data_IF_028143849003
#
_entry.id   IF_028143849003
#
_cell.length_a   1.000
_cell.length_b   1.000
_cell.length_c   1.000
_cell.angle_alpha   90.00
_cell.angle_beta   90.00
_cell.angle_gamma   90.00
#
_symmetry.space_group_name_H-M   'P 1'
#
loop_
_entity.id
_entity.type
_entity.pdbx_description
1 polymer ?
#
# COMPACT_ATOMS: atom_id res chain seq x y z
N UNK A 1 -23.12 -14.33 -7.96
CA UNK A 1 -23.23 -14.02 -6.65
C UNK A 1 -22.04 -12.97 -6.32
N UNK A 2 -22.06 -12.27 -5.87
CA UNK A 2 -21.01 -10.86 -5.49
C UNK A 2 -20.14 -11.31 -4.03
N UNK A 3 -18.79 -10.72 -4.94
CA UNK A 3 -17.74 -11.57 -3.91
C UNK A 3 -18.06 -10.22 -2.94
N UNK A 4 -18.62 -10.96 -1.44
CA UNK A 4 -18.08 -10.57 -0.23
C UNK A 4 -16.99 -10.59 -0.10
N UNK A 5 -16.36 -9.25 0.62
CA UNK A 5 -14.69 -9.08 1.05
C UNK A 5 -14.96 -9.04 2.42
N UNK A 6 -14.21 -9.68 3.81
CA UNK A 6 -14.13 -10.40 4.93
C UNK A 6 -12.86 -9.17 5.25
N UNK A 7 -13.01 -8.80 6.37
CA UNK A 7 -11.78 -8.17 6.54
C UNK A 7 -11.04 -9.12 7.54
N UNK A 8 -9.43 -9.26 6.83
CA UNK A 8 -8.81 -10.01 7.78
C UNK A 8 -7.95 -9.71 9.18
N UNK A 9 -8.68 -8.90 9.74
CA UNK A 9 -8.46 -8.39 10.99
C UNK A 9 -9.55 -8.63 12.40
N UNK A 10 -10.94 -8.67 11.58
CA UNK A 10 -12.08 -8.30 12.36
C UNK A 10 -13.30 -10.06 11.82
N UNK A 11 -12.86 -9.98 10.56
CA UNK A 11 -13.48 -11.45 10.28
C UNK A 11 -14.70 -10.61 9.37
N UNK A 12 -15.38 -9.21 9.90
CA UNK A 12 -16.27 -8.54 9.64
C UNK A 12 -16.74 -8.45 7.96
N UNK A 13 -17.80 -8.42 7.10
CA UNK A 13 -18.25 -7.74 6.11
C UNK A 13 -17.86 -6.34 5.62
N UNK A 14 -17.00 -6.53 4.72
CA UNK A 14 -16.36 -5.48 4.13
C UNK A 14 -17.07 -4.83 2.56
N UNK A 15 -17.99 -3.73 2.28
CA UNK A 15 -18.73 -3.24 1.31
C UNK A 15 -17.83 -2.89 0.36
N UNK A 16 -17.88 -3.48 -0.98
CA UNK A 16 -17.17 -3.11 -2.24
C UNK A 16 -16.12 -1.94 -2.32
N UNK A 17 -16.72 -0.61 -1.59
CA UNK A 17 -16.41 0.62 -1.89
C UNK A 17 -15.59 1.11 -0.66
N UNK A 18 -15.63 0.00 0.64
CA UNK A 18 -14.94 0.74 1.36
C UNK A 18 -13.35 0.59 1.49
N UNK A 19 -12.81 1.40 1.39
CA UNK A 19 -10.98 1.77 1.60
C UNK A 19 -9.99 1.43 2.77
N UNK A 20 -11.21 1.04 3.86
CA UNK A 20 -10.99 1.15 4.96
C UNK A 20 -12.02 0.72 6.37
N UNK A 21 -11.84 -0.33 7.10
CA UNK A 21 -12.84 -1.19 7.35
C UNK A 21 -13.53 -0.59 8.61
N UNK A 22 -15.11 -0.11 8.32
CA UNK A 22 -15.75 0.40 9.48
C UNK A 22 -15.93 0.26 10.36
N UNK A 23 -15.31 -0.75 10.98
CA UNK A 23 -15.47 -1.91 12.52
C UNK A 23 -14.07 -1.88 12.88
N UNK A 24 -13.21 -1.74 12.55
CA UNK A 24 -11.66 -1.78 12.74
C UNK A 24 -10.87 -0.68 13.01
N UNK A 25 -11.31 0.03 12.26
CA UNK A 25 -9.95 1.15 10.88
C UNK A 25 -9.07 0.56 10.58
N UNK A 26 -8.66 -1.06 9.97
CA UNK A 26 -8.04 -1.36 9.20
C UNK A 26 -8.00 -0.93 7.46
N UNK A 27 -6.85 -0.61 7.22
CA UNK A 27 -6.53 0.16 5.86
C UNK A 27 -5.36 -0.37 5.26
N UNK A 28 -5.50 -1.67 4.94
CA UNK A 28 -4.23 -1.72 4.08
C UNK A 28 -3.12 -0.93 3.05
N UNK A 29 -4.34 -0.75 2.00
CA UNK A 29 -3.82 0.43 1.11
C UNK A 29 -2.95 1.29 1.74
N UNK A 30 -3.94 2.29 2.47
CA UNK A 30 -2.81 3.04 3.43
C UNK A 30 -1.13 3.14 3.62
N UNK A 31 -1.22 1.92 4.42
CA UNK A 31 0.17 1.18 4.88
C UNK A 31 0.65 0.98 3.99
N UNK A 32 0.58 0.18 2.72
CA UNK A 32 1.22 -0.03 1.44
C UNK A 32 1.85 1.49 0.98
N UNK A 33 0.85 2.27 0.88
CA UNK A 33 1.32 3.69 0.07
C UNK A 33 2.15 4.97 0.99
N UNK A 34 2.03 4.69 2.40
CA UNK A 34 3.05 5.21 3.48
C UNK A 34 4.18 5.00 3.40
N UNK A 35 4.31 3.33 3.70
CA UNK A 35 5.48 2.56 2.70
C UNK A 35 6.34 3.29 1.21
N UNK A 36 5.64 3.06 0.75
CA UNK A 36 6.02 3.48 -0.58
C UNK A 36 6.35 5.09 -0.88
N UNK A 37 5.96 6.07 -0.28
CA UNK A 37 6.10 7.05 -0.63
C UNK A 37 7.27 7.43 0.29
N UNK A 38 7.43 6.91 1.66
CA UNK A 38 8.71 6.41 2.26
C UNK A 38 9.91 6.47 1.41
N UNK A 39 10.14 5.28 1.10
CA UNK A 39 11.01 4.35 0.28
C UNK A 39 11.10 5.47 -0.92
N UNK A 40 9.86 5.96 -1.70
CA UNK A 40 10.16 7.02 -2.64
C UNK A 40 11.60 8.29 -2.02
N UNK A 41 11.04 8.77 -1.24
CA UNK A 41 11.39 10.09 -0.78
C UNK A 41 12.76 9.57 -0.74
N UNK A 42 13.39 8.59 0.40
CA UNK A 42 14.31 8.00 0.87
C UNK A 42 15.49 7.18 0.21
N UNK A 43 15.11 7.14 -1.07
CA UNK A 43 15.45 6.32 -2.22
C UNK A 43 15.88 7.58 -3.05
N UNK A 44 15.34 8.28 -2.85
CA UNK A 44 15.77 9.45 -3.55
C UNK A 44 16.89 10.46 -3.20
N UNK A 45 16.82 10.67 -2.02
CA UNK A 45 18.79 10.96 -1.34
C UNK A 45 19.24 10.13 -1.37
N UNK A 46 19.07 8.76 -1.41
CA UNK A 46 20.16 7.62 -1.11
C UNK A 46 20.47 7.67 -2.71
N UNK A 47 20.24 7.68 -3.67
CA UNK A 47 20.84 7.73 -5.08
C UNK A 47 21.46 8.85 -5.04
N UNK A 48 21.96 9.86 -4.74
CA UNK A 48 22.89 10.87 -4.45
C UNK A 48 24.21 10.64 -4.19
N UNK A 49 24.35 9.75 -2.85
CA UNK A 49 25.09 9.47 -2.16
C UNK A 49 25.19 8.20 -2.55
N UNK A 50 24.66 6.92 -2.80
CA UNK A 50 24.91 6.05 -2.69
C UNK A 50 24.04 5.36 -4.25
N UNK A 51 24.15 5.72 -5.35
CA UNK A 51 23.16 5.47 -6.66
C UNK A 51 23.04 3.75 -6.57
N UNK A 52 23.65 2.96 -6.56
CA UNK A 52 22.85 1.39 -6.65
C UNK A 52 21.74 1.12 -5.45
N UNK A 53 21.36 1.90 -3.99
CA UNK A 53 20.76 1.78 -3.19
C UNK A 53 20.08 2.40 -3.24
N UNK A 54 20.10 3.91 -3.87
CA UNK A 54 19.13 4.76 -3.91
C UNK A 54 17.92 4.34 -5.07
N UNK A 55 18.56 3.81 -5.73
CA UNK A 55 17.56 3.08 -7.26
C UNK A 55 16.57 1.59 -6.81
N UNK A 56 17.61 1.00 -5.93
CA UNK A 56 17.06 0.11 -5.22
C UNK A 56 15.68 0.26 -4.57
N UNK A 57 16.30 1.72 -3.73
CA UNK A 57 14.94 1.93 -2.25
C UNK A 57 13.70 3.23 -3.22
N UNK A 58 14.45 3.33 -4.19
CA UNK A 58 13.11 3.68 -5.28
C UNK A 58 12.37 2.94 -6.21
N UNK A 59 12.83 1.77 -6.79
CA UNK A 59 12.30 0.91 -7.24
C UNK A 59 11.21 0.14 -6.62
N UNK A 60 11.62 -0.18 -4.59
CA UNK A 60 10.62 -0.86 -4.29
C UNK A 60 9.53 0.20 -3.34
N UNK A 61 9.96 1.55 -3.70
CA UNK A 61 9.26 2.74 -3.35
C UNK A 61 7.93 2.51 -4.59
N UNK A 62 8.30 2.41 -5.84
CA UNK A 62 7.52 2.21 -7.15
C UNK A 62 6.55 1.46 -7.05
N UNK A 63 6.99 -0.16 -6.50
CA UNK A 63 6.41 -1.68 -6.78
C UNK A 63 5.75 -1.41 -5.10
N UNK A 64 6.04 -0.93 -4.07
CA UNK A 64 4.91 -0.73 -3.18
C UNK A 64 3.84 0.50 -3.35
N UNK A 65 3.46 1.67 -3.95
CA UNK A 65 2.66 2.05 -4.51
C UNK A 65 1.79 1.81 -5.76
N UNK A 66 2.32 1.00 -6.38
CA UNK A 66 1.60 0.05 -7.72
C UNK A 66 1.06 -1.00 -6.86
N UNK A 67 1.62 -1.58 -5.92
CA UNK A 67 0.80 -2.75 -5.02
C UNK A 67 -0.16 -2.56 -4.42
N UNK A 68 -0.22 -0.79 -3.65
CA UNK A 68 -1.08 -0.29 -2.99
C UNK A 68 -2.23 -0.58 -3.56
N UNK A 69 -2.26 -0.10 -5.16
CA UNK A 69 -3.45 -0.15 -5.89
C UNK A 69 -4.09 -1.29 -6.02
N UNK A 70 -3.53 -2.40 -6.58
CA UNK A 70 -4.13 -4.04 -6.52
C UNK A 70 -4.41 -4.27 -5.43
N UNK A 71 -4.12 -3.88 -3.94
CA UNK A 71 -4.70 -4.12 -2.53
C UNK A 71 -5.96 -3.17 -2.36
N UNK A 72 -6.09 -1.97 -3.17
CA UNK A 72 -7.38 -1.39 -2.99
C UNK A 72 -8.63 -2.23 -3.60
N UNK A 73 -9.42 -2.49 -2.72
CA UNK A 73 -10.30 -3.76 -3.42
C UNK A 73 -11.36 -2.82 -4.09
N UNK A 74 -10.89 -1.65 -4.62
CA UNK A 74 -11.90 -0.76 -5.88
C UNK A 74 -11.75 -0.66 -6.94
N UNK A 75 -11.56 -1.73 -7.16
CA UNK A 75 -11.10 -2.59 -8.87
C UNK A 75 -12.43 -2.70 -9.31
#
# INVERSE_FOLDING_TARGET
MKPIYFCRRCDEELPRTAEECPHCGYNPASIAWRFGAGALIFGGGLALVSPPIGLFGIFVGIVAIGGSYLLSPAG
#
